data_IF_254572408252
#
_entry.id   IF_254572408252
#
_cell.length_a   1.000
_cell.length_b   1.000
_cell.length_c   1.000
_cell.angle_alpha   90.00
_cell.angle_beta   90.00
_cell.angle_gamma   90.00
#
_symmetry.space_group_name_H-M   'P 1'
#
loop_
_entity.id
_entity.type
_entity.pdbx_description
1 polymer ?
#
# COMPACT_ATOMS: atom_id res chain seq x y z
N UNK A 1 1.30 11.27 6.32
CA UNK A 1 0.88 11.02 4.63
C UNK A 1 0.21 11.95 4.24
N UNK A 2 0.47 12.16 2.69
CA UNK A 2 0.20 12.85 1.85
C UNK A 2 -1.09 12.09 1.26
N UNK A 3 -1.77 12.62 0.43
CA UNK A 3 -2.73 12.19 -0.72
C UNK A 3 -2.17 12.30 -1.71
N UNK A 4 -2.56 10.76 -2.47
CA UNK A 4 -2.48 10.87 -3.98
C UNK A 4 -3.75 10.85 -4.56
N UNK A 5 -4.65 11.39 -4.00
CA UNK A 5 -5.86 11.46 -4.88
C UNK A 5 -6.02 13.21 -5.53
N UNK A 6 -4.97 13.56 -5.23
CA UNK A 6 -4.88 15.03 -6.13
C UNK A 6 -3.73 15.33 -7.41
N UNK A 7 -3.68 15.59 -8.26
CA UNK A 7 -2.29 15.51 -8.94
C UNK A 7 -1.68 16.99 -8.33
N UNK A 8 -0.27 16.54 -8.05
CA UNK A 8 0.80 17.76 -7.23
C UNK A 8 1.86 17.75 -8.39
N UNK A 9 2.22 18.98 -8.74
CA UNK A 9 3.89 18.99 -8.81
C UNK A 9 4.33 18.63 -8.49
N UNK A 10 5.98 18.88 -9.19
CA UNK A 10 7.06 18.38 -8.42
C UNK A 10 7.54 19.03 -7.25
N UNK A 11 6.93 20.17 -7.26
CA UNK A 11 7.55 21.18 -6.80
C UNK A 11 6.38 21.65 -4.85
N UNK A 12 5.18 20.83 -5.11
CA UNK A 12 4.61 20.76 -4.41
C UNK A 12 4.62 19.31 -3.77
N UNK A 13 5.51 18.20 -4.47
CA UNK A 13 5.84 16.91 -3.21
C UNK A 13 7.20 17.12 -2.78
N UNK A 14 7.99 17.86 -3.45
CA UNK A 14 9.01 18.42 -2.94
C UNK A 14 9.43 19.22 -1.74
N UNK A 15 8.33 20.10 -1.60
CA UNK A 15 8.70 20.70 -0.34
C UNK A 15 7.94 20.10 0.44
N UNK A 16 7.02 19.45 0.43
CA UNK A 16 5.82 18.86 1.08
C UNK A 16 7.10 17.55 1.85
N UNK A 17 7.94 16.78 1.17
CA UNK A 17 8.75 15.74 1.91
C UNK A 17 9.82 16.61 2.45
N UNK A 18 10.75 18.14 2.37
CA UNK A 18 10.83 18.68 2.43
C UNK A 18 10.89 18.89 3.99
N UNK A 19 9.69 19.40 4.29
CA UNK A 19 9.16 19.50 5.10
C UNK A 19 8.96 18.43 6.59
N UNK A 20 8.32 17.21 5.96
CA UNK A 20 7.88 15.85 6.93
C UNK A 20 9.45 15.68 7.17
N UNK A 21 10.13 15.67 6.80
CA UNK A 21 11.30 15.28 6.91
C UNK A 21 12.26 16.07 8.10
N UNK A 22 12.29 17.19 7.79
CA UNK A 22 12.78 18.30 8.52
C UNK A 22 11.67 18.27 10.13
N UNK A 23 10.33 18.27 9.68
CA UNK A 23 9.92 17.48 11.02
C UNK A 23 10.27 16.06 12.02
N UNK A 24 10.76 15.56 11.14
CA UNK A 24 10.98 14.75 12.01
C UNK A 24 12.85 14.51 12.36
N UNK A 25 13.11 15.70 12.33
CA UNK A 25 14.67 16.00 12.36
C UNK A 25 15.54 15.27 11.09
N UNK A 26 15.09 14.72 10.31
CA UNK A 26 15.91 14.23 9.30
C UNK A 26 16.75 15.21 8.39
N UNK A 27 17.76 15.18 8.26
CA UNK A 27 18.39 16.14 7.26
C UNK A 27 18.59 15.61 5.66
N UNK A 28 18.30 16.70 4.62
CA UNK A 28 18.77 15.67 3.60
C UNK A 28 19.94 15.17 3.06
N UNK A 29 21.06 16.11 3.88
CA UNK A 29 22.25 14.91 3.52
C UNK A 29 22.47 13.93 4.40
N UNK A 30 21.35 13.16 4.85
CA UNK A 30 21.77 11.99 5.66
C UNK A 30 20.97 11.19 4.88
N UNK A 31 20.47 11.04 3.80
CA UNK A 31 19.50 10.37 3.21
C UNK A 31 20.43 10.04 1.64
N UNK A 32 20.68 8.58 1.71
CA UNK A 32 21.89 8.31 1.23
C UNK A 32 21.00 7.60 -0.28
N UNK A 33 19.82 6.93 -0.27
CA UNK A 33 18.86 6.88 -0.77
C UNK A 33 17.47 6.73 -1.07
N UNK A 34 16.86 6.75 -2.20
CA UNK A 34 15.24 6.69 -1.88
C UNK A 34 14.80 5.21 -2.90
N UNK A 35 13.78 4.63 -2.69
CA UNK A 35 13.33 3.78 -3.07
C UNK A 35 11.78 4.07 -3.28
N UNK A 36 11.05 3.97 -4.11
CA UNK A 36 9.89 4.50 -4.74
C UNK A 36 8.91 3.32 -5.02
N UNK A 37 8.13 2.35 -4.35
CA UNK A 37 6.82 1.58 -4.84
C UNK A 37 5.39 2.17 -5.07
N UNK A 38 4.82 2.18 -6.20
CA UNK A 38 3.49 2.78 -6.38
C UNK A 38 3.40 1.75 -7.65
N UNK A 39 1.70 1.70 -7.51
CA UNK A 39 0.26 1.34 -8.37
C UNK A 39 -0.59 2.56 -8.73
N UNK A 40 0.17 3.72 -8.53
CA UNK A 40 -0.79 5.23 -9.24
C UNK A 40 0.62 6.10 -10.16
N UNK A 41 0.46 5.42 -11.55
CA UNK A 41 0.87 6.08 -12.81
C UNK A 41 0.74 7.72 -12.68
N UNK A 42 0.06 8.30 -12.38
CA UNK A 42 -0.18 9.97 -12.48
C UNK A 42 0.69 10.87 -11.55
N UNK A 43 1.07 10.13 -10.71
CA UNK A 43 1.75 10.79 -9.53
C UNK A 43 3.31 10.32 -9.93
N UNK A 44 4.07 9.63 -10.65
CA UNK A 44 5.37 8.89 -10.62
C UNK A 44 6.21 9.87 -11.34
N UNK A 45 5.57 10.96 -12.01
CA UNK A 45 6.63 11.64 -12.75
C UNK A 45 7.20 13.05 -11.62
N UNK A 46 6.06 13.24 -11.42
CA UNK A 46 5.82 14.61 -10.19
C UNK A 46 7.04 14.31 -8.87
N UNK A 47 6.13 12.68 -8.71
CA UNK A 47 7.28 12.79 -7.28
C UNK A 47 8.61 12.19 -7.72
N UNK A 48 9.36 11.54 -8.84
CA UNK A 48 10.26 11.33 -9.57
C UNK A 48 11.57 12.52 -9.37
N UNK A 49 10.36 13.71 -10.10
CA UNK A 49 10.91 14.91 -10.24
C UNK A 49 11.28 15.63 -9.05
N UNK A 50 10.58 15.54 -7.89
CA UNK A 50 10.07 15.89 -7.01
C UNK A 50 12.01 15.37 -6.10
N UNK A 51 12.34 14.00 -6.01
CA UNK A 51 13.18 13.27 -5.52
C UNK A 51 14.46 13.77 -5.92
N UNK A 52 14.77 14.23 -7.09
CA UNK A 52 15.73 14.52 -8.20
C UNK A 52 16.01 15.69 -7.60
N UNK A 53 14.71 16.96 -7.98
CA UNK A 53 14.96 18.56 -7.43
C UNK A 53 15.36 18.92 -6.11
N UNK A 54 14.82 17.77 -5.22
CA UNK A 54 14.84 18.68 -3.68
C UNK A 54 15.49 17.56 -3.17
N UNK A 55 16.02 16.32 -2.78
CA UNK A 55 16.49 15.23 -2.12
C UNK A 55 18.09 15.50 -3.01
N UNK A 56 17.90 15.47 -4.03
CA UNK A 56 19.56 15.41 -4.99
C UNK A 56 19.71 13.78 -4.99
N UNK A 57 18.69 13.00 -5.36
CA UNK A 57 18.87 11.58 -5.29
C UNK A 57 18.20 11.25 -7.07
N UNK A 58 18.50 10.28 -7.51
CA UNK A 58 18.13 9.75 -8.28
C UNK A 58 17.32 7.97 -7.46
N UNK A 59 15.88 8.06 -7.46
CA UNK A 59 15.38 7.67 -7.02
C UNK A 59 15.15 5.48 -7.80
N UNK A 60 15.07 5.24 -7.10
CA UNK A 60 15.10 3.22 -7.66
C UNK A 60 13.37 2.87 -7.59
N UNK A 61 12.81 3.21 -8.93
CA UNK A 61 11.38 2.48 -8.95
C UNK A 61 11.29 1.28 -9.03
N UNK A 62 10.21 1.06 -8.51
CA UNK A 62 10.14 -0.69 -8.16
C UNK A 62 8.78 -0.64 -9.22
N UNK A 63 9.83 -1.54 -10.21
CA UNK A 63 8.78 -1.88 -11.55
C UNK A 63 8.74 -3.37 -11.68
N UNK A 64 8.81 -3.63 -13.16
CA UNK A 64 9.21 -4.56 -14.06
C UNK A 64 10.22 -4.95 -14.59
N UNK A 65 10.94 -6.24 -14.33
CA UNK A 65 12.58 -6.20 -14.32
C UNK A 65 13.08 -5.62 -13.21
N UNK A 66 13.01 -5.01 -11.75
CA UNK A 66 13.62 -4.98 -11.21
C UNK A 66 14.07 -6.53 -10.13
N UNK A 67 15.15 -7.07 -9.97
CA UNK A 67 15.85 -7.85 -9.05
C UNK A 67 15.56 -7.62 -7.92
N UNK A 68 13.99 -8.52 -7.21
CA UNK A 68 13.67 -8.48 -5.74
C UNK A 68 14.07 -9.50 -4.59
N UNK A 69 15.33 -10.37 -5.20
CA UNK A 69 14.84 -11.79 -4.70
C UNK A 69 14.07 -12.69 -4.78
N UNK A 70 12.91 -12.30 -4.76
CA UNK A 70 11.37 -13.14 -5.01
C UNK A 70 11.45 -14.03 -6.15
N UNK A 71 11.26 -14.81 -6.48
CA UNK A 71 10.62 -15.69 -7.66
C UNK A 71 8.98 -15.65 -7.88
N UNK A 72 8.69 -15.09 -9.30
CA UNK A 72 7.49 -14.56 -9.50
C UNK A 72 7.00 -15.71 -10.47
N UNK A 73 6.45 -17.30 -10.71
CA UNK A 73 6.53 -17.85 -11.32
C UNK A 73 4.60 -17.91 -11.38
N UNK A 74 4.47 -16.40 -11.66
CA UNK A 74 3.32 -16.36 -12.32
C UNK A 74 3.36 -16.07 -14.25
N UNK A 75 2.07 -16.13 -14.73
CA UNK A 75 2.22 -15.87 -16.07
C UNK A 75 2.57 -14.61 -16.77
N UNK A 76 1.91 -13.49 -16.03
CA UNK A 76 2.33 -12.18 -16.02
C UNK A 76 2.67 -11.41 -14.69
N UNK A 77 4.22 -11.53 -14.40
CA UNK A 77 4.53 -10.79 -13.05
C UNK A 77 4.56 -9.32 -13.11
N UNK A 78 4.08 -8.70 -14.29
CA UNK A 78 4.53 -7.41 -14.52
C UNK A 78 2.59 -7.27 -13.62
N UNK A 79 1.67 -7.84 -13.77
CA UNK A 79 0.40 -7.37 -13.46
C UNK A 79 0.59 -7.49 -11.51
N UNK A 80 1.35 -7.60 -10.92
CA UNK A 80 1.47 -7.51 -9.51
C UNK A 80 1.82 -6.23 -9.46
N UNK A 81 1.28 -5.53 -8.25
CA UNK A 81 1.32 -4.06 -7.87
C UNK A 81 2.61 -4.08 -7.39
N UNK A 82 3.37 -3.10 -7.37
CA UNK A 82 4.96 -2.90 -7.23
C UNK A 82 4.66 -2.74 -5.24
N UNK A 83 3.48 -2.46 -4.88
CA UNK A 83 3.16 -2.17 -3.32
C UNK A 83 3.38 -3.74 -2.96
N UNK A 84 2.37 -4.46 -3.41
CA UNK A 84 2.37 -6.54 -3.02
C UNK A 84 3.99 -7.10 -2.99
N UNK A 85 4.50 -6.95 -4.19
CA UNK A 85 5.72 -7.25 -4.35
C UNK A 85 6.91 -6.90 -3.05
N UNK A 86 7.25 -5.38 -2.92
CA UNK A 86 7.67 -4.78 -1.87
C UNK A 86 7.13 -5.58 -0.53
N UNK A 87 5.96 -5.31 -0.40
CA UNK A 87 6.00 -6.32 1.07
C UNK A 87 6.06 -7.30 1.47
N UNK A 88 6.03 -8.12 0.22
CA UNK A 88 6.52 -10.03 0.09
C UNK A 88 7.83 -9.83 0.52
N UNK A 89 8.72 -9.11 -0.28
CA UNK A 89 10.05 -8.93 -0.52
C UNK A 89 10.41 -8.72 1.21
N UNK A 90 9.63 -7.49 2.07
CA UNK A 90 10.36 -7.62 3.44
C UNK A 90 9.68 -8.64 4.08
N UNK A 91 8.62 -9.22 4.15
CA UNK A 91 8.11 -9.82 5.21
C UNK A 91 8.93 -11.25 4.67
N UNK A 92 9.40 -11.80 3.41
CA UNK A 92 10.00 -12.50 3.61
C UNK A 92 12.02 -12.95 3.83
N UNK A 93 12.44 -11.47 3.98
CA UNK A 93 13.50 -10.98 3.99
C UNK A 93 13.42 -11.07 5.90
N UNK A 94 12.37 -10.27 6.51
CA UNK A 94 12.11 -10.35 7.90
C UNK A 94 12.26 -11.63 8.62
N UNK A 95 11.05 -12.60 8.30
CA UNK A 95 10.56 -13.51 8.64
C UNK A 95 10.72 -15.08 8.14
N UNK A 96 11.57 -15.06 6.74
CA UNK A 96 11.58 -16.01 6.33
C UNK A 96 10.15 -16.73 5.08
N UNK A 97 10.46 -17.91 5.09
CA UNK A 97 9.11 -18.38 4.84
C UNK A 97 9.14 -20.27 5.20
N UNK A 98 7.68 -20.24 5.03
CA UNK A 98 6.51 -19.75 3.76
C UNK A 98 5.61 -18.48 5.17
N UNK A 99 5.02 -17.48 4.07
CA UNK A 99 4.66 -16.38 4.71
C UNK A 99 3.69 -15.93 4.09
N UNK A 100 2.53 -15.78 4.90
CA UNK A 100 1.07 -14.79 4.10
C UNK A 100 1.24 -13.51 4.78
N UNK A 101 1.60 -12.29 3.83
CA UNK A 101 1.27 -10.95 3.57
C UNK A 101 -0.26 -10.61 3.57
N UNK A 102 -0.31 -9.38 4.43
CA UNK A 102 -1.80 -9.06 4.40
C UNK A 102 -1.68 -7.65 4.54
N UNK A 103 -2.44 -7.30 3.45
CA UNK A 103 -2.24 -5.85 3.41
C UNK A 103 -3.95 -5.33 3.42
N UNK A 104 -4.01 -3.93 4.44
CA UNK A 104 -5.13 -3.74 4.83
C UNK A 104 -5.34 -2.22 3.83
N UNK A 105 -5.44 -2.03 2.65
CA UNK A 105 -5.41 -0.72 2.02
C UNK A 105 -6.76 -0.50 1.15
N UNK A 106 -6.66 0.09 -0.11
CA UNK A 106 -8.12 0.48 -0.44
C UNK A 106 -8.50 -0.90 -0.96
N UNK A 107 -7.70 -2.13 -0.97
CA UNK A 107 -8.03 -3.50 -0.90
C UNK A 107 -7.73 -3.98 0.07
N UNK A 108 -8.00 -5.27 0.29
CA UNK A 108 -7.37 -5.86 1.16
C UNK A 108 -6.07 -7.25 0.57
N UNK A 109 -5.37 -7.10 0.47
CA UNK A 109 -4.65 -8.22 -0.58
C UNK A 109 -3.90 -9.54 0.93
N UNK A 110 -4.00 -10.35 0.14
CA UNK A 110 -3.32 -11.98 1.19
C UNK A 110 -2.40 -12.07 -0.18
N UNK A 111 -1.27 -12.36 -0.24
CA UNK A 111 -0.14 -13.54 -1.01
C UNK A 111 1.21 -14.09 0.19
N UNK A 112 0.95 -15.59 -0.73
CA UNK A 112 1.75 -16.29 0.08
C UNK A 112 2.97 -16.77 -0.96
N UNK A 113 3.79 -16.08 0.12
CA UNK A 113 5.29 -17.14 -0.24
C UNK A 113 5.89 -17.75 0.07
N UNK A 114 5.99 -19.11 -0.58
CA UNK A 114 6.89 -20.23 -0.32
C UNK A 114 8.41 -20.05 0.47
N UNK A 115 8.58 -21.21 1.13
CA UNK A 115 9.82 -21.45 1.85
C UNK A 115 11.23 -20.73 1.10
N UNK A 116 11.23 -21.29 -0.26
CA UNK A 116 12.18 -20.57 -1.13
C UNK A 116 11.92 -19.39 -1.76
N UNK A 117 11.35 -18.73 -1.21
CA UNK A 117 10.94 -17.62 -2.04
C UNK A 117 10.17 -17.95 -2.95
N UNK A 118 8.90 -17.95 -3.13
CA UNK A 118 7.95 -18.19 -4.54
C UNK A 118 7.03 -17.66 -3.98
N UNK A 119 6.59 -16.44 -5.04
CA UNK A 119 5.18 -15.38 -4.85
C UNK A 119 4.22 -17.10 -5.78
N UNK A 120 3.36 -17.37 -5.30
CA UNK A 120 2.57 -18.36 -5.64
C UNK A 120 1.24 -18.36 -6.10
N UNK A 121 0.49 -17.28 -4.87
CA UNK A 121 -0.72 -16.93 -4.71
C UNK A 121 -0.84 -15.71 -4.49
N UNK A 122 -1.73 -14.91 -4.97
CA UNK A 122 -2.70 -13.59 -4.51
C UNK A 122 -4.05 -13.55 -4.32
N UNK A 123 -4.74 -13.14 -3.21
CA UNK A 123 -5.87 -12.78 -3.26
C UNK A 123 -6.19 -11.47 -3.05
N UNK A 124 -7.07 -10.38 -3.63
CA UNK A 124 -7.33 -9.55 -4.07
C UNK A 124 -9.07 -9.09 -2.98
N UNK A 125 -9.04 -8.82 -2.13
CA UNK A 125 -10.53 -8.59 -1.43
C UNK A 125 -11.09 -7.35 -1.51
N UNK A 126 -12.14 -6.70 -1.42
CA UNK A 126 -12.49 -4.86 -1.31
C UNK A 126 -11.33 -4.55 0.40
N UNK A 127 -11.12 -3.46 0.53
CA UNK A 127 -10.86 -2.85 1.51
C UNK A 127 -11.84 -2.63 2.70
N UNK A 128 -11.41 -2.69 4.14
CA UNK A 128 -12.69 -2.37 5.22
C UNK A 128 -13.33 -1.04 4.39
N UNK A 129 -12.64 -0.01 4.19
CA UNK A 129 -13.77 1.19 3.77
C UNK A 129 -14.17 1.30 3.08
N UNK A 130 -14.00 0.04 1.62
CA UNK A 130 -14.59 -0.06 0.09
C UNK A 130 -16.11 -0.88 0.74
N UNK A 131 -15.34 -2.09 1.88
CA UNK A 131 -16.82 -3.31 2.09
C UNK A 131 -17.87 -2.45 2.94
N UNK A 132 -17.26 -1.62 4.28
CA UNK A 132 -18.23 -0.58 4.54
C UNK A 132 -19.07 0.46 3.82
N UNK A 133 -18.61 1.12 3.04
CA UNK A 133 -19.02 1.66 1.97
C UNK A 133 -20.15 1.44 1.24
N UNK A 134 -19.75 0.31 0.47
CA UNK A 134 -20.84 -0.44 -0.24
C UNK A 134 -22.32 -1.18 0.30
N UNK A 135 -21.88 -1.48 1.73
CA UNK A 135 -23.03 -1.56 2.65
C UNK A 135 -24.21 -0.71 2.32
N UNK A 136 -23.88 0.70 2.53
CA UNK A 136 -24.33 1.76 2.42
C UNK A 136 -24.91 2.54 1.65
N UNK A 137 -24.04 2.85 0.62
CA UNK A 137 -24.05 2.94 -0.39
C UNK A 137 -25.36 2.25 -1.43
N UNK A 138 -25.11 0.73 -1.68
CA UNK A 138 -25.82 0.26 -2.20
C UNK A 138 -27.21 -0.64 -1.55
N UNK A 139 -27.27 -0.08 -0.81
CA UNK A 139 -28.49 -0.65 0.16
C UNK A 139 -29.75 0.28 0.52
N UNK A 140 -30.88 -0.35 0.64
CA UNK A 140 -32.25 0.50 0.97
C UNK A 140 -31.88 1.30 2.45
N UNK A 141 -31.63 0.19 3.17
CA UNK A 141 -31.83 0.37 4.91
C UNK A 141 -30.38 0.10 5.83
N UNK A 142 -29.29 0.32 5.42
CA UNK A 142 -28.16 -0.11 5.81
C UNK A 142 -27.90 1.95 6.23
N UNK A 143 -27.36 1.82 7.20
CA UNK A 143 -26.88 3.58 7.94
C UNK A 143 -25.38 3.55 7.86
N UNK A 144 -25.73 4.74 7.03
CA UNK A 144 -23.20 4.84 7.41
C UNK A 144 -23.11 4.67 8.82
N UNK A 145 -21.85 3.60 8.94
CA UNK A 145 -21.59 3.34 10.56
C UNK A 145 -19.72 3.99 10.43
N UNK A 146 -19.44 4.26 11.38
CA UNK A 146 -18.34 4.34 11.99
C UNK A 146 -17.49 2.81 11.91
N UNK A 147 -16.12 2.89 11.44
CA UNK A 147 -15.98 1.68 10.95
C UNK A 147 -14.84 1.76 12.40
N UNK A 148 -15.50 0.97 13.17
CA UNK A 148 -14.52 0.32 14.40
C UNK A 148 -14.76 -1.36 14.81
N UNK A 149 -13.83 -1.37 15.87
CA UNK A 149 -13.81 -2.74 16.25
C UNK A 149 -15.56 -2.52 17.21
N UNK A 150 -16.37 -3.76 16.81
CA UNK A 150 -17.66 -3.80 17.45
C UNK A 150 -17.12 -4.31 19.18
N UNK A 151 -18.22 -4.67 19.87
CA UNK A 151 -17.53 -5.24 21.39
C UNK A 151 -17.91 -5.93 21.49
N UNK A 152 -18.54 -7.34 20.47
CA UNK A 152 -18.79 -8.72 20.04
C UNK A 152 -19.29 -8.97 18.42
N UNK A 153 -18.57 -9.58 18.19
CA UNK A 153 -18.66 -10.76 16.86
C UNK A 153 -20.29 -11.05 16.67
N UNK A 154 -20.71 -11.52 17.84
CA UNK A 154 -22.23 -11.86 18.04
C UNK A 154 -22.73 -10.70 18.29
N UNK A 155 -23.24 -9.71 16.96
CA UNK A 155 -24.09 -8.35 16.76
C UNK A 155 -25.54 -8.90 17.14
N UNK A 156 -25.94 -8.23 17.81
CA UNK A 156 -27.42 -8.31 17.78
C UNK A 156 -28.16 -7.05 17.25
N UNK A 157 -27.69 -6.14 16.98
CA UNK A 157 -28.05 -4.59 16.44
C UNK A 157 -27.74 -4.26 14.55
N UNK A 158 -28.30 -4.09 13.88
CA UNK A 158 -27.48 -3.20 12.86
C UNK A 158 -26.46 -3.00 12.71
N UNK A 159 -26.16 -1.83 13.49
CA UNK A 159 -24.94 -0.86 13.24
C UNK A 159 -23.75 -1.80 13.74
N UNK A 160 -24.12 -2.57 14.90
CA UNK A 160 -22.73 -3.61 15.24
C UNK A 160 -22.78 -4.91 14.44
N UNK A 161 -23.82 -5.19 13.85
CA UNK A 161 -23.86 -6.13 13.00
C UNK A 161 -23.11 -6.00 11.92
N UNK A 162 -23.29 -4.62 11.27
CA UNK A 162 -22.13 -3.74 10.10
C UNK A 162 -20.45 -4.15 10.59
N UNK A 163 -20.44 -3.34 11.85
CA UNK A 163 -19.29 -3.13 12.04
C UNK A 163 -18.33 -4.69 12.58
N UNK A 164 -19.07 -5.85 12.35
CA UNK A 164 -18.87 -6.94 12.73
C UNK A 164 -18.37 -7.70 11.72
N UNK A 165 -18.72 -7.69 10.56
CA UNK A 165 -18.94 -7.63 9.20
C UNK A 165 -17.58 -7.14 8.06
N UNK A 166 -17.35 -6.06 8.74
CA UNK A 166 -16.55 -5.45 8.13
C UNK A 166 -14.80 -5.44 8.36
#
# INVERSE_FOLDING_TARGET
RLTTKQARTSDEYGVALCNLLEHRDIKIRDIHAVIIASVVPDIMYSLNSAVVKYLDRTPLVVGPGIRTGLKLPTENPREIGADRVVDCVAAYELYGGPVIVMDFGTATTYDVVTKDGAFIAGITAPGIRSAGRTLWDDTAKLPEVEIKKPASILARETISSMQAGI
#
